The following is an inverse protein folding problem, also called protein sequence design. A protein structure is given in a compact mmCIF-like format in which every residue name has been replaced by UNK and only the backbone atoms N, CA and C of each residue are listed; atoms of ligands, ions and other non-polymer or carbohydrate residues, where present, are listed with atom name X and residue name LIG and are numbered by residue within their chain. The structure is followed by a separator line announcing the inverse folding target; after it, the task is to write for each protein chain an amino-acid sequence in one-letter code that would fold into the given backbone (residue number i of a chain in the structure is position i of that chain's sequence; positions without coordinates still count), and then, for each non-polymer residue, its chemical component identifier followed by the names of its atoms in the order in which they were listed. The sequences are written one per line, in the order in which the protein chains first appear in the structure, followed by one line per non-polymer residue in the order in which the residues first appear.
data_IF_133819383117
#
_entry.id   IF_133819383117
#
_cell.length_a   1.000
_cell.length_b   1.000
_cell.length_c   1.000
_cell.angle_alpha   90.00
_cell.angle_beta   90.00
_cell.angle_gamma   90.00
#
_symmetry.space_group_name_H-M   'P 1'
#
loop_
_entity.id
_entity.type
_entity.pdbx_description
1 polymer ?
#
# COMPACT_ATOMS: atom_id res chain seq x y z
N UNK A 1 29.04 -32.52 8.94
CA UNK A 1 27.62 -32.41 9.11
C UNK A 1 26.82 -33.25 8.66
N UNK A 2 26.67 -33.92 9.52
CA UNK A 2 25.52 -34.89 9.33
C UNK A 2 24.09 -34.55 9.30
N UNK A 3 23.53 -35.50 8.02
CA UNK A 3 22.33 -35.11 7.70
C UNK A 3 21.40 -34.76 8.87
N UNK A 4 21.45 -35.18 9.89
CA UNK A 4 20.30 -35.06 11.17
C UNK A 4 20.33 -34.01 11.41
N UNK A 5 21.74 -33.39 11.19
CA UNK A 5 21.76 -32.26 12.22
C UNK A 5 21.40 -30.62 11.44
N UNK A 6 21.48 -31.24 9.81
CA UNK A 6 20.94 -30.52 8.86
C UNK A 6 19.41 -30.41 8.84
N UNK A 7 18.83 -31.23 9.01
CA UNK A 7 17.23 -31.70 9.10
C UNK A 7 16.59 -30.50 10.30
N UNK A 8 17.56 -31.06 11.48
CA UNK A 8 17.20 -29.86 13.02
C UNK A 8 17.04 -28.81 12.47
N UNK A 9 18.21 -28.50 12.40
CA UNK A 9 18.59 -26.71 11.91
C UNK A 9 17.56 -25.90 10.86
N UNK A 10 17.26 -26.95 9.79
CA UNK A 10 16.18 -26.30 8.95
C UNK A 10 14.72 -26.15 9.84
N UNK A 11 14.67 -27.57 10.12
CA UNK A 11 13.24 -27.48 11.18
C UNK A 11 13.11 -26.25 12.31
N UNK A 12 14.18 -26.01 12.89
CA UNK A 12 13.91 -24.98 14.07
C UNK A 12 14.22 -23.63 12.96
N UNK A 13 14.60 -23.25 12.06
CA UNK A 13 14.57 -22.15 11.25
C UNK A 13 13.26 -21.73 10.73
N UNK A 14 12.46 -22.91 10.53
CA UNK A 14 10.50 -22.15 9.56
C UNK A 14 10.43 -22.44 11.18
N UNK A 15 10.25 -22.98 12.15
CA UNK A 15 10.16 -22.35 13.23
C UNK A 15 10.04 -20.99 13.81
N UNK A 16 10.57 -20.61 13.66
CA UNK A 16 11.30 -19.13 13.88
C UNK A 16 10.73 -18.31 13.39
N UNK A 17 10.54 -18.35 12.13
CA UNK A 17 9.94 -17.72 10.91
C UNK A 17 8.23 -17.07 11.28
N UNK A 18 7.53 -18.06 11.76
CA UNK A 18 6.57 -17.88 12.29
C UNK A 18 5.87 -16.86 13.04
N UNK A 19 6.64 -16.64 13.70
CA UNK A 19 6.62 -15.93 14.73
C UNK A 19 6.35 -14.36 14.28
N UNK A 20 7.14 -13.92 12.93
CA UNK A 20 6.49 -12.65 12.67
C UNK A 20 5.89 -12.20 11.77
N UNK A 21 4.36 -13.14 11.40
CA UNK A 21 3.41 -13.10 10.88
C UNK A 21 2.22 -12.31 11.66
N UNK A 22 2.81 -12.89 13.09
CA UNK A 22 1.20 -12.65 13.63
C UNK A 22 0.31 -10.89 14.70
N UNK A 23 1.50 -9.93 14.17
CA UNK A 23 0.80 -8.34 14.07
C UNK A 23 -0.29 -7.82 13.13
N UNK A 24 -1.51 -8.62 13.05
CA UNK A 24 -2.39 -8.37 12.58
C UNK A 24 -3.41 -7.45 13.88
N UNK A 25 -2.90 -5.94 13.30
CA UNK A 25 -3.40 -5.21 14.21
C UNK A 25 -5.10 -4.57 13.59
N UNK A 26 -6.29 -5.15 14.57
CA UNK A 26 -7.71 -5.12 14.54
C UNK A 26 -7.88 -3.78 14.12
N UNK A 27 -8.07 -3.27 13.16
CA UNK A 27 -7.80 -1.88 12.49
C UNK A 27 -9.40 -0.99 13.04
N UNK A 28 -9.54 -0.06 13.94
CA UNK A 28 -10.70 0.49 14.51
C UNK A 28 -11.22 1.49 13.54
N UNK A 29 -10.97 1.30 11.89
CA UNK A 29 -11.78 1.63 10.79
C UNK A 29 -13.15 1.84 10.89
N UNK A 30 -13.43 2.98 11.30
CA UNK A 30 -15.00 2.97 10.65
C UNK A 30 -15.02 4.11 9.46
N UNK A 31 -15.92 3.54 8.71
CA UNK A 31 -16.16 4.23 7.52
C UNK A 31 -16.89 5.43 7.31
N UNK A 32 -16.34 6.50 7.22
CA UNK A 32 -17.66 7.78 6.87
C UNK A 32 -18.89 7.66 6.46
N UNK A 33 -19.51 8.06 6.72
CA UNK A 33 -20.96 7.95 5.90
C UNK A 33 -20.84 8.76 4.68
N UNK A 34 -20.92 8.08 3.48
CA UNK A 34 -21.02 8.45 2.19
C UNK A 34 -22.28 9.70 2.08
N UNK A 35 -21.74 10.70 2.13
CA UNK A 35 -22.07 11.93 1.79
C UNK A 35 -22.20 11.78 0.03
N UNK A 36 -23.76 12.34 -0.74
CA UNK A 36 -23.61 11.62 -2.37
C UNK A 36 -22.65 13.00 -2.54
N UNK A 37 -21.08 12.43 -2.99
CA UNK A 37 -20.10 12.96 -4.35
C UNK A 37 -20.97 13.66 -5.55
N UNK A 38 -21.04 14.95 -5.54
CA UNK A 38 -21.51 15.31 -6.71
C UNK A 38 -20.13 14.98 -7.59
N UNK A 39 -20.50 14.23 -8.49
CA UNK A 39 -19.47 13.74 -9.89
C UNK A 39 -19.20 15.01 -10.38
N UNK A 40 -17.99 15.74 -10.05
CA UNK A 40 -17.39 16.88 -10.52
C UNK A 40 -16.68 16.51 -11.37
N UNK A 41 -16.95 16.31 -13.22
CA UNK A 41 -16.29 15.72 -13.99
C UNK A 41 -14.61 15.79 -14.02
N UNK A 42 -13.86 16.47 -13.20
CA UNK A 42 -12.29 16.60 -13.31
C UNK A 42 -12.08 15.36 -12.69
N UNK A 43 -11.36 14.75 -14.19
CA UNK A 43 -10.65 13.67 -14.39
C UNK A 43 -9.18 13.71 -13.68
N UNK A 44 -9.05 13.09 -12.52
CA UNK A 44 -7.76 12.61 -12.00
C UNK A 44 -6.63 12.58 -12.93
N UNK A 45 -5.12 12.74 -12.72
CA UNK A 45 -4.37 12.51 -13.28
C UNK A 45 -3.99 10.88 -12.68
N UNK A 46 -4.49 9.83 -12.47
CA UNK A 46 -4.25 8.67 -12.39
C UNK A 46 -2.40 8.14 -12.48
N UNK A 47 -2.49 8.49 -14.02
CA UNK A 47 -0.90 8.13 -14.43
C UNK A 47 0.09 9.22 -12.91
N UNK A 48 0.46 10.15 -13.12
CA UNK A 48 0.91 11.10 -12.18
C UNK A 48 0.81 10.37 -10.44
N UNK A 49 -0.20 10.51 -10.28
CA UNK A 49 -0.86 9.33 -9.07
C UNK A 49 0.01 8.76 -8.79
N UNK A 50 -0.20 7.45 -9.66
CA UNK A 50 0.80 6.16 -9.60
C UNK A 50 1.50 6.36 -9.68
N UNK A 51 2.49 7.04 -10.25
CA UNK A 51 3.81 7.39 -10.35
C UNK A 51 4.47 7.96 -9.08
N UNK A 52 4.08 8.48 -8.21
CA UNK A 52 4.54 9.35 -7.22
C UNK A 52 4.36 8.18 -6.14
N UNK A 53 3.03 7.67 -5.72
CA UNK A 53 2.66 6.89 -4.73
C UNK A 53 3.84 5.34 -4.57
N UNK A 54 4.26 5.24 -5.73
CA UNK A 54 5.01 3.67 -6.53
C UNK A 54 6.36 4.26 -5.40
N UNK A 55 6.80 5.95 -5.89
CA UNK A 55 8.21 6.10 -5.95
C UNK A 55 8.01 6.40 -4.33
N UNK A 56 7.35 6.70 -3.84
CA UNK A 56 7.13 7.49 -1.96
C UNK A 56 6.96 6.01 -1.77
N UNK A 57 6.12 4.73 -1.90
CA UNK A 57 6.52 3.34 -1.47
C UNK A 57 7.54 2.88 -1.07
N UNK A 58 8.63 2.81 -2.06
CA UNK A 58 9.78 2.32 -2.77
C UNK A 58 11.08 3.24 -1.73
N UNK A 59 10.78 4.19 -1.11
CA UNK A 59 11.52 5.16 -0.09
C UNK A 59 10.87 5.11 1.46
N UNK A 60 9.73 4.24 1.50
CA UNK A 60 8.81 3.91 3.35
C UNK A 60 8.56 5.59 3.50
N UNK A 61 8.14 6.62 2.13
CA UNK A 61 7.10 7.83 2.34
C UNK A 61 5.50 8.03 2.08
N UNK A 62 5.21 8.19 3.44
CA UNK A 62 3.58 8.18 3.41
C UNK A 62 2.84 9.27 2.57
N UNK A 63 2.27 9.35 1.92
CA UNK A 63 1.71 10.93 0.96
C UNK A 63 0.27 10.81 0.96
N UNK A 64 -0.17 11.86 1.17
CA UNK A 64 -1.04 12.40 1.65
C UNK A 64 -1.78 13.78 0.71
N UNK A 65 -2.18 13.61 -0.35
CA UNK A 65 -2.94 14.38 -1.22
C UNK A 65 -4.25 14.92 -1.11
N UNK A 66 -3.42 16.48 -0.55
CA UNK A 66 -4.55 17.67 0.02
C UNK A 66 -5.18 18.22 -1.01
N UNK A 67 -4.90 18.44 -2.33
CA UNK A 67 -5.02 18.90 -3.45
C UNK A 67 -4.55 18.17 -4.73
N UNK A 68 -5.22 16.67 -5.06
CA UNK A 68 -4.38 15.81 -5.85
C UNK A 68 -4.44 16.73 -7.91
N UNK A 69 -3.17 16.30 -8.02
CA UNK A 69 -3.13 16.81 -9.39
C UNK A 69 -4.72 16.37 -10.21
N UNK A 70 -4.90 17.26 -11.52
CA UNK A 70 -5.89 16.75 -12.17
C UNK A 70 -5.86 16.33 -13.74
N UNK A 71 -5.60 15.98 -13.98
CA UNK A 71 -5.80 15.78 -15.74
C UNK A 71 -6.44 17.51 -16.26
N UNK A 72 -5.51 17.77 -17.31
CA UNK A 72 -5.94 19.28 -18.23
C UNK A 72 -6.46 18.64 -19.29
N UNK A 73 -7.87 18.67 -19.22
CA UNK A 73 -8.69 19.08 -20.60
C UNK A 73 -8.15 19.74 -21.59
N UNK A 74 -7.47 19.19 -22.38
CA UNK A 74 -6.73 19.82 -23.64
C UNK A 74 -8.12 21.10 -24.25
N UNK A 75 -8.28 22.14 -23.44
CA UNK A 75 -8.76 22.94 -24.58
C UNK A 75 -8.45 22.87 -26.01
N UNK A 76 -8.91 22.00 -26.63
CA UNK A 76 -8.63 22.67 -28.25
C UNK A 76 -9.11 24.00 -28.47
N UNK A 77 -8.63 24.90 -28.49
CA UNK A 77 -9.06 26.42 -29.23
C UNK A 77 -8.82 25.94 -30.39
#
# INVERSE_FOLDING_TARGET
MNATVRVAVLSLSILGLAACAGTQTKSSYVEPASAPRAESSMSRDERYIATIERIARNRGIDVVWVNPPQRESVQDE
#
